data_IF_845743709861
#
_entry.id   IF_845743709861
#
_cell.length_a   1.000
_cell.length_b   1.000
_cell.length_c   1.000
_cell.angle_alpha   90.00
_cell.angle_beta   90.00
_cell.angle_gamma   90.00
#
_symmetry.space_group_name_H-M   'P 1'
#
loop_
_entity.id
_entity.type
_entity.pdbx_description
1 polymer ?
#
# COMPACT_ATOMS: atom_id res chain seq x y z
N UNK A 1 33.07 -1.48 -43.97
CA UNK A 1 31.85 -2.29 -43.54
C UNK A 1 31.40 -2.24 -41.94
N UNK A 2 30.72 -1.29 -41.37
CA UNK A 2 30.02 -1.13 -39.69
C UNK A 2 29.19 -2.40 -40.05
N UNK A 3 29.75 -3.16 -38.76
CA UNK A 3 28.76 -4.41 -38.47
C UNK A 3 28.06 -4.45 -37.90
N UNK A 4 26.81 -4.72 -38.42
CA UNK A 4 25.65 -4.13 -38.22
C UNK A 4 24.78 -5.71 -37.36
N UNK A 5 25.38 -6.60 -36.78
CA UNK A 5 25.43 -7.22 -36.19
C UNK A 5 25.08 -6.89 -34.44
N UNK A 6 23.54 -7.15 -33.98
CA UNK A 6 23.25 -6.57 -33.21
C UNK A 6 23.86 -7.32 -32.18
N UNK A 7 24.51 -6.45 -30.92
CA UNK A 7 24.72 -7.06 -29.78
C UNK A 7 24.42 -7.88 -29.09
N UNK A 8 24.66 -9.07 -28.50
CA UNK A 8 24.11 -9.90 -28.23
C UNK A 8 23.24 -9.92 -26.57
N UNK A 9 23.44 -8.86 -25.95
CA UNK A 9 23.14 -8.29 -25.25
C UNK A 9 21.46 -7.63 -25.76
N UNK A 10 21.22 -6.98 -26.48
CA UNK A 10 20.46 -6.41 -27.16
C UNK A 10 19.09 -7.24 -27.86
N UNK A 11 19.41 -8.10 -28.61
CA UNK A 11 18.82 -9.57 -29.44
C UNK A 11 18.45 -10.34 -27.89
N UNK A 12 19.14 -10.49 -27.23
CA UNK A 12 18.45 -11.43 -25.74
C UNK A 12 17.50 -10.14 -25.24
N UNK A 13 17.59 -9.17 -24.76
CA UNK A 13 16.93 -8.25 -24.26
C UNK A 13 15.42 -7.91 -24.97
N UNK A 14 15.33 -7.80 -26.46
CA UNK A 14 14.24 -8.14 -27.13
C UNK A 14 13.64 -9.10 -27.32
N UNK A 15 14.12 -10.24 -26.93
CA UNK A 15 13.44 -11.71 -27.08
C UNK A 15 12.97 -11.73 -26.08
N UNK A 16 13.25 -11.37 -24.42
CA UNK A 16 12.85 -11.59 -23.55
C UNK A 16 11.75 -10.62 -23.08
N UNK A 17 12.25 -9.81 -23.85
CA UNK A 17 10.96 -8.70 -23.50
C UNK A 17 9.69 -9.08 -24.44
N UNK A 18 9.58 -9.39 -25.34
CA UNK A 18 9.11 -10.10 -26.66
C UNK A 18 7.85 -11.19 -25.92
N UNK A 19 8.56 -11.80 -25.40
CA UNK A 19 8.35 -13.21 -24.42
C UNK A 19 7.55 -12.57 -23.38
N UNK A 20 7.80 -11.71 -22.42
CA UNK A 20 7.27 -11.26 -21.44
C UNK A 20 5.70 -10.62 -21.88
N UNK A 21 5.49 -9.87 -22.67
CA UNK A 21 4.54 -9.33 -23.63
C UNK A 21 3.46 -10.00 -24.34
N UNK A 22 4.14 -10.81 -24.66
CA UNK A 22 2.91 -12.05 -25.51
C UNK A 22 2.64 -13.46 -23.80
N UNK A 23 3.06 -13.55 -23.03
CA UNK A 23 2.61 -13.95 -22.07
C UNK A 23 1.49 -13.69 -21.03
N UNK A 24 0.64 -13.53 -21.49
CA UNK A 24 -0.80 -12.91 -20.95
C UNK A 24 -0.89 -13.10 -19.37
N UNK A 25 -0.10 -14.11 -18.83
CA UNK A 25 -0.85 -14.30 -17.19
C UNK A 25 0.54 -13.75 -17.02
N UNK A 26 1.65 -13.93 -17.33
CA UNK A 26 2.38 -12.76 -16.53
C UNK A 26 2.26 -11.59 -16.52
N UNK A 27 1.66 -10.86 -17.46
CA UNK A 27 1.26 -9.51 -17.68
C UNK A 27 0.31 -9.34 -16.76
N UNK A 28 -0.74 -10.20 -17.03
CA UNK A 28 -1.76 -10.24 -15.76
C UNK A 28 -1.31 -10.08 -14.54
N UNK A 29 -0.42 -10.59 -13.66
CA UNK A 29 -0.25 -10.87 -12.35
C UNK A 29 1.04 -9.51 -12.59
N UNK A 30 2.17 -9.55 -13.29
CA UNK A 30 2.56 -8.15 -13.25
C UNK A 30 2.38 -7.10 -13.04
N UNK A 31 1.08 -6.93 -13.84
CA UNK A 31 0.61 -5.12 -14.14
C UNK A 31 -0.87 -4.79 -13.61
N UNK A 32 -1.74 -6.09 -13.86
CA UNK A 32 -3.02 -5.60 -14.33
C UNK A 32 -3.66 -6.31 -12.48
N UNK A 33 -3.22 -7.20 -12.02
CA UNK A 33 -3.54 -7.50 -10.67
C UNK A 33 -3.11 -6.60 -9.47
N UNK A 34 -1.91 -6.50 -9.58
CA UNK A 34 -1.53 -4.99 -8.47
C UNK A 34 -2.24 -3.79 -8.64
N UNK A 35 -2.89 -3.50 -10.22
CA UNK A 35 -3.45 -1.98 -10.02
C UNK A 35 -4.86 -2.29 -9.98
N UNK A 36 -5.55 -3.73 -9.91
CA UNK A 36 -6.97 -3.89 -9.36
C UNK A 36 -6.79 -3.38 -7.92
N UNK A 37 -6.10 -3.91 -7.08
CA UNK A 37 -5.79 -3.45 -5.73
C UNK A 37 -5.53 -2.03 -5.70
N UNK A 38 -5.08 -1.09 -6.17
CA UNK A 38 -5.29 0.37 -6.23
C UNK A 38 -6.59 0.56 -6.65
N UNK A 39 -7.00 0.21 -7.67
CA UNK A 39 -7.95 1.11 -8.16
C UNK A 39 -9.27 0.80 -6.67
N UNK A 40 -9.17 -0.72 -6.72
CA UNK A 40 -9.67 -1.03 -5.17
C UNK A 40 -9.68 -0.64 -4.07
N UNK A 41 -8.36 -0.31 -3.40
CA UNK A 41 -8.04 0.43 -1.99
C UNK A 41 -8.45 1.57 -2.33
N UNK A 42 -7.56 2.35 -3.75
CA UNK A 42 -8.32 3.48 -4.17
C UNK A 42 -9.52 4.19 -3.64
N UNK A 43 -10.37 3.14 -4.46
CA UNK A 43 -11.92 3.76 -4.84
C UNK A 43 -12.89 3.13 -3.40
N UNK A 44 -12.25 2.42 -2.22
CA UNK A 44 -13.35 2.56 -1.24
C UNK A 44 -12.76 3.50 -0.07
N UNK A 45 -11.52 3.50 -0.73
CA UNK A 45 -11.37 4.45 0.93
C UNK A 45 -10.63 6.14 0.53
N UNK A 46 -10.85 6.17 -0.81
CA UNK A 46 -10.88 7.65 -1.17
C UNK A 46 -12.60 8.00 -0.72
N UNK A 47 -13.68 7.36 -0.98
CA UNK A 47 -14.70 7.89 0.22
C UNK A 47 -14.71 8.23 1.24
N UNK A 48 -13.67 7.56 2.15
CA UNK A 48 -13.81 7.46 3.60
C UNK A 48 -12.97 9.27 4.09
N UNK A 49 -13.45 10.29 3.20
CA UNK A 49 -13.75 10.96 3.63
C UNK A 49 -14.91 11.19 4.55
N UNK A 50 -14.71 11.98 6.02
CA UNK A 50 -15.31 11.59 7.24
C UNK A 50 -16.54 11.35 6.60
N UNK A 51 -17.17 10.29 6.53
CA UNK A 51 -18.44 9.24 6.17
C UNK A 51 -19.09 9.76 7.59
N UNK A 52 -20.00 11.21 7.54
CA UNK A 52 -20.77 11.75 8.42
C UNK A 52 -21.36 10.63 9.17
N UNK A 53 -21.63 10.70 10.06
CA UNK A 53 -21.85 9.09 11.29
C UNK A 53 -23.58 9.22 11.01
N UNK A 54 -24.66 8.70 10.70
CA UNK A 54 -25.85 8.97 10.79
C UNK A 54 -26.51 8.61 12.03
N UNK A 55 -26.94 9.18 12.35
CA UNK A 55 -27.83 9.69 13.46
C UNK A 55 -29.18 9.76 13.94
N UNK A 56 -29.66 8.94 14.49
CA UNK A 56 -31.39 9.12 14.21
C UNK A 56 -31.23 9.81 15.53
N UNK A 57 -32.25 10.82 15.64
CA UNK A 57 -33.10 11.84 16.93
C UNK A 57 -34.26 11.12 17.14
N UNK A 58 -34.23 10.91 18.63
CA UNK A 58 -35.62 10.47 19.05
C UNK A 58 -36.42 11.92 19.72
N UNK A 59 -37.29 11.80 19.34
CA UNK A 59 -37.91 13.05 19.93
C UNK A 59 -37.32 14.07 19.78
N UNK A 60 -37.73 14.88 20.54
CA UNK A 60 -36.79 16.52 20.84
C UNK A 60 -35.45 16.29 22.03
N UNK A 61 -34.29 17.09 21.19
CA UNK A 61 -33.11 16.98 22.22
C UNK A 61 -32.72 17.99 21.83
N UNK A 62 -33.11 18.93 22.74
CA UNK A 62 -32.42 20.36 23.57
C UNK A 62 -30.87 20.74 22.93
N UNK A 63 -30.45 20.25 23.37
CA UNK A 63 -29.03 20.04 23.62
C UNK A 63 -28.55 20.13 21.84
N UNK A 64 -29.08 19.45 21.39
CA UNK A 64 -28.94 19.95 19.42
C UNK A 64 -29.54 20.48 19.00
N UNK A 65 -31.13 20.77 19.41
CA UNK A 65 -31.87 21.72 18.95
C UNK A 65 -31.64 23.18 19.16
N UNK A 66 -31.52 23.34 20.53
CA UNK A 66 -31.11 25.03 21.02
C UNK A 66 -29.57 24.88 20.59
N UNK A 67 -28.31 24.43 19.98
CA UNK A 67 -27.08 24.45 19.83
C UNK A 67 -26.82 25.94 18.98
N UNK A 68 -26.20 26.41 19.64
CA UNK A 68 -25.55 27.71 18.69
C UNK A 68 -25.18 27.46 17.57
N UNK A 69 -25.26 28.27 16.78
CA UNK A 69 -25.14 28.33 15.21
C UNK A 69 -23.52 27.64 14.69
N UNK A 70 -22.21 27.90 15.64
CA UNK A 70 -21.37 27.55 15.45
C UNK A 70 -21.52 26.14 15.71
N UNK A 71 -21.90 25.71 16.68
CA UNK A 71 -22.04 24.46 16.91
C UNK A 71 -22.55 23.45 15.73
N UNK A 72 -23.98 24.22 15.32
CA UNK A 72 -24.33 23.30 14.38
C UNK A 72 -24.19 22.92 13.18
N UNK A 73 -23.05 23.70 12.97
CA UNK A 73 -22.37 23.73 11.71
C UNK A 73 -21.26 22.72 11.69
N UNK A 74 -20.50 22.26 12.90
CA UNK A 74 -19.77 21.51 13.11
C UNK A 74 -20.51 20.15 13.23
N UNK A 75 -21.46 20.17 13.82
CA UNK A 75 -22.43 18.89 13.82
C UNK A 75 -22.69 18.25 12.50
N UNK A 76 -23.23 19.39 11.33
CA UNK A 76 -23.61 19.35 9.76
C UNK A 76 -22.83 18.81 9.37
N UNK A 77 -21.63 19.62 9.44
CA UNK A 77 -19.80 18.76 8.73
C UNK A 77 -19.51 17.19 9.11
N UNK A 78 -20.09 16.81 10.82
CA UNK A 78 -19.52 15.64 10.29
C UNK A 78 -20.47 14.68 11.43
N UNK A 79 -21.60 14.85 11.47
CA UNK A 79 -23.34 14.53 11.45
C UNK A 79 -24.24 14.59 10.42
N UNK A 80 -25.08 13.39 10.07
CA UNK A 80 -26.21 13.17 9.55
C UNK A 80 -27.33 13.05 10.53
N UNK A 81 -28.13 13.89 10.89
CA UNK A 81 -29.25 13.63 12.12
C UNK A 81 -30.46 13.42 10.90
N UNK A 82 -31.16 12.28 11.21
CA UNK A 82 -32.25 11.90 10.77
C UNK A 82 -33.66 11.62 12.06
N UNK A 83 -34.78 12.46 11.87
CA UNK A 83 -35.66 12.40 12.93
C UNK A 83 -36.50 11.07 12.77
N UNK A 84 -36.52 10.49 13.93
CA UNK A 84 -37.59 9.60 14.06
C UNK A 84 -38.65 9.72 15.65
N UNK A 85 -39.70 9.52 15.55
CA UNK A 85 -40.40 9.58 16.58
C UNK A 85 -40.65 8.24 17.51
N UNK A 86 -39.78 7.15 16.63
CA UNK A 86 -40.28 5.20 17.03
C UNK A 86 -38.72 4.96 17.60
N UNK A 87 -38.72 5.13 18.52
CA UNK A 87 -37.55 4.70 19.45
C UNK A 87 -36.85 3.08 19.09
N UNK A 88 -37.85 2.43 19.27
CA UNK A 88 -38.04 1.05 19.00
C UNK A 88 -37.29 0.48 17.88
N UNK A 89 -37.43 1.07 16.70
CA UNK A 89 -37.70 1.03 15.28
C UNK A 89 -35.90 1.73 14.98
N UNK A 90 -35.66 2.40 15.73
CA UNK A 90 -34.24 3.58 15.47
C UNK A 90 -33.57 2.59 16.22
N UNK A 91 -33.39 2.15 17.23
CA UNK A 91 -32.54 0.97 18.09
C UNK A 91 -32.30 -0.14 17.14
N UNK A 92 -33.65 -0.37 16.35
CA UNK A 92 -33.82 -1.66 15.22
C UNK A 92 -32.76 -1.15 14.37
N UNK A 93 -32.26 0.26 13.83
CA UNK A 93 -32.29 0.36 12.80
C UNK A 93 -30.38 -0.04 12.63
N UNK A 94 -30.12 0.70 13.63
CA UNK A 94 -28.80 0.78 14.68
C UNK A 94 -28.09 -0.89 15.33
N UNK A 95 -28.87 -1.63 15.57
CA UNK A 95 -28.71 -3.40 15.62
C UNK A 95 -28.27 -3.61 14.11
N UNK A 96 -28.82 -3.28 13.01
CA UNK A 96 -28.88 -3.88 11.71
C UNK A 96 -27.40 -2.64 10.78
N UNK A 97 -27.06 -1.65 11.09
CA UNK A 97 -25.81 -1.26 10.50
C UNK A 97 -26.34 -0.20 9.62
N UNK A 98 -27.88 0.16 9.78
CA UNK A 98 -28.78 1.23 9.29
C UNK A 98 -28.17 2.98 9.47
N UNK A 99 -28.07 3.00 10.41
CA UNK A 99 -27.55 4.01 11.64
C UNK A 99 -26.62 3.57 12.47
N UNK A 100 -25.44 4.75 12.67
CA UNK A 100 -24.58 4.86 13.58
C UNK A 100 -24.56 4.73 15.00
N UNK A 101 -25.82 5.72 15.36
CA UNK A 101 -26.43 5.70 16.35
C UNK A 101 -27.66 6.47 16.49
N UNK A 102 -28.16 6.38 17.85
CA UNK A 102 -29.23 6.91 18.37
C UNK A 102 -29.34 7.60 19.59
N UNK A 103 -30.04 8.74 19.20
CA UNK A 103 -29.88 9.89 20.83
C UNK A 103 -31.04 10.26 20.44
N UNK A 104 -31.44 10.52 22.38
CA UNK A 104 -32.70 10.86 22.93
C UNK A 104 -32.28 11.39 24.12
N UNK A 105 -33.45 12.56 24.30
CA UNK A 105 -33.17 13.23 25.99
C UNK A 105 -34.23 13.28 26.69
N UNK A 106 -34.12 12.69 27.83
CA UNK A 106 -35.20 12.87 28.98
C UNK A 106 -34.43 13.83 30.07
N UNK A 107 -35.88 14.86 30.12
CA UNK A 107 -34.65 15.85 31.15
C UNK A 107 -33.64 16.37 31.10
N UNK A 108 -32.53 16.02 31.75
CA UNK A 108 -31.20 16.14 32.05
C UNK A 108 -30.44 15.52 31.15
N UNK A 109 -30.95 14.26 31.34
CA UNK A 109 -30.24 12.81 30.45
C UNK A 109 -30.37 12.81 29.12
N UNK A 110 -29.06 13.07 28.26
CA UNK A 110 -29.11 12.70 27.10
C UNK A 110 -28.16 11.16 26.95
N UNK A 111 -28.97 10.40 26.26
CA UNK A 111 -28.77 8.69 26.24
C UNK A 111 -28.04 8.91 24.92
N UNK A 112 -27.36 8.30 24.77
CA UNK A 112 -26.47 8.26 23.48
C UNK A 112 -26.41 6.48 23.19
N UNK A 113 -26.86 5.78 22.29
CA UNK A 113 -26.84 4.12 22.03
C UNK A 113 -26.56 4.13 20.33
N UNK A 114 -24.84 3.52 20.28
CA UNK A 114 -24.04 3.46 19.46
C UNK A 114 -23.79 1.73 19.24
N UNK A 115 -23.95 1.79 17.93
CA UNK A 115 -23.17 0.17 17.71
C UNK A 115 -21.78 0.01 17.99
N UNK A 116 -21.08 -0.57 18.10
CA UNK A 116 -19.43 -1.13 18.21
C UNK A 116 -18.92 -1.65 17.48
N UNK A 117 -19.71 -2.16 16.46
CA UNK A 117 -19.18 -2.69 15.44
C UNK A 117 -18.22 -2.22 14.68
N UNK A 118 -18.45 -0.98 14.55
CA UNK A 118 -17.16 0.14 13.83
C UNK A 118 -16.52 0.66 15.38
N UNK A 119 -15.89 0.60 15.61
CA UNK A 119 -14.43 1.13 16.77
C UNK A 119 -14.30 2.62 16.04
N UNK A 120 -13.98 2.75 15.16
CA UNK A 120 -13.83 4.04 14.94
C UNK A 120 -14.99 5.26 15.07
N UNK A 121 -15.87 4.41 14.03
CA UNK A 121 -17.09 5.51 14.18
C UNK A 121 -17.61 5.51 15.29
N UNK A 122 -17.74 4.47 16.74
CA UNK A 122 -18.10 4.39 17.70
C UNK A 122 -17.52 5.83 18.24
N UNK A 123 -16.29 4.93 18.77
CA UNK A 123 -15.04 6.97 18.95
C UNK A 123 -15.38 8.00 18.91
N UNK A 124 -15.50 8.10 17.23
CA UNK A 124 -16.08 9.42 16.95
C UNK A 124 -17.47 9.64 17.30
N UNK A 125 -18.39 9.14 17.38
CA UNK A 125 -19.83 9.24 17.89
C UNK A 125 -19.63 10.02 19.77
N UNK A 126 -18.81 8.82 20.08
CA UNK A 126 -18.96 9.28 22.18
C UNK A 126 -18.31 10.75 22.01
N UNK A 127 -16.72 10.67 20.90
CA UNK A 127 -16.31 12.12 21.33
C UNK A 127 -16.68 13.03 21.09
N UNK A 128 -17.62 13.56 20.42
CA UNK A 128 -18.24 14.33 19.72
C UNK A 128 -19.43 14.78 20.67
N UNK A 129 -20.02 13.62 21.15
CA UNK A 129 -21.12 14.08 22.38
C UNK A 129 -20.75 14.43 23.40
N UNK A 130 -19.72 13.89 23.87
CA UNK A 130 -19.20 14.31 25.18
C UNK A 130 -18.72 15.62 25.39
N UNK A 131 -18.02 16.39 23.86
CA UNK A 131 -17.84 17.55 23.87
C UNK A 131 -18.84 18.64 23.88
N UNK A 132 -19.97 18.33 22.92
CA UNK A 132 -21.24 18.91 23.24
C UNK A 132 -21.67 18.77 24.34
N UNK A 133 -22.08 18.00 25.37
CA UNK A 133 -22.20 17.93 26.42
C UNK A 133 -21.61 18.72 27.04
N UNK A 134 -20.12 18.50 27.40
CA UNK A 134 -19.46 19.59 28.15
C UNK A 134 -19.54 20.88 27.82
N UNK A 135 -19.68 22.04 26.45
CA UNK A 135 -20.31 22.63 25.74
C UNK A 135 -21.49 23.25 26.34
N UNK A 136 -22.49 22.44 26.81
CA UNK A 136 -23.59 23.08 26.69
C UNK A 136 -23.84 23.16 28.39
N UNK A 137 -23.67 22.38 29.58
CA UNK A 137 -22.56 22.20 30.56
C UNK A 137 -22.09 23.82 30.86
N UNK A 138 -20.90 24.50 29.90
CA UNK A 138 -20.09 25.12 30.26
C UNK A 138 -21.47 26.50 29.79
N UNK A 139 -22.18 26.54 29.16
CA UNK A 139 -22.79 27.86 28.40
C UNK A 139 -23.81 27.71 29.97
N UNK A 140 -24.06 26.71 30.30
CA UNK A 140 -25.37 26.92 31.69
C UNK A 140 -24.63 27.74 32.98
N UNK A 141 -23.84 27.41 32.93
CA UNK A 141 -22.74 27.80 34.27
C UNK A 141 -22.50 29.31 34.18
N UNK A 142 -22.81 30.02 32.81
CA UNK A 142 -22.87 31.74 32.93
C UNK A 142 -21.69 31.62 32.83
N UNK A 143 -20.72 31.04 32.78
CA UNK A 143 -18.87 31.23 33.05
C UNK A 143 -18.06 30.86 31.42
N UNK A 144 -17.58 31.91 30.98
CA UNK A 144 -16.86 31.60 30.16
C UNK A 144 -15.39 30.73 29.93
N UNK A 145 -15.61 29.13 29.43
CA UNK A 145 -14.41 28.56 29.23
C UNK A 145 -12.91 29.31 29.63
N UNK A 146 -12.65 28.38 30.75
CA UNK A 146 -11.42 29.10 31.24
C UNK A 146 -10.33 28.32 30.07
N UNK A 147 -10.42 27.24 29.93
CA UNK A 147 -9.32 26.81 28.93
C UNK A 147 -10.01 26.34 27.88
N UNK A 148 -9.54 27.17 26.53
CA UNK A 148 -9.12 27.01 25.65
C UNK A 148 -8.33 25.73 24.78
N UNK A 149 -8.85 24.86 24.30
CA UNK A 149 -8.24 23.49 23.35
C UNK A 149 -7.73 23.92 22.45
N UNK A 150 -6.52 24.79 22.05
CA UNK A 150 -5.49 24.87 20.80
C UNK A 150 -5.03 23.27 20.09
N UNK A 151 -5.52 22.47 19.63
CA UNK A 151 -5.48 21.71 18.70
C UNK A 151 -4.68 21.62 17.51
N UNK A 152 -3.32 21.65 17.77
CA UNK A 152 -2.67 21.47 16.58
C UNK A 152 -2.00 20.02 15.67
N UNK A 153 -2.56 19.56 14.61
CA UNK A 153 -2.29 18.53 14.15
C UNK A 153 -0.51 18.77 13.93
N UNK A 154 0.05 17.80 14.84
CA UNK A 154 1.47 17.91 14.38
C UNK A 154 1.97 16.77 13.59
N UNK A 155 1.53 15.87 13.34
CA UNK A 155 1.56 14.82 12.30
C UNK A 155 0.94 15.05 11.10
N UNK A 156 1.74 14.60 9.98
CA UNK A 156 1.93 14.82 8.74
C UNK A 156 0.50 13.79 7.86
N UNK A 157 -0.79 14.10 8.64
CA UNK A 157 -1.82 13.58 8.89
C UNK A 157 -2.52 14.26 6.95
N UNK A 158 -1.69 15.10 6.36
CA UNK A 158 -1.96 15.40 4.99
C UNK A 158 -1.42 14.14 3.71
N UNK A 159 -1.42 13.07 4.38
CA UNK A 159 -1.05 11.70 3.48
C UNK A 159 -2.92 11.27 3.22
N UNK A 160 -3.12 11.71 2.25
CA UNK A 160 -4.37 10.73 1.46
C UNK A 160 -4.25 9.74 1.46
N UNK A 161 -5.41 8.07 1.99
CA UNK A 161 -5.12 7.13 1.96
C UNK A 161 -4.43 6.44 0.42
N UNK A 162 -4.61 7.40 -0.81
CA UNK A 162 -4.02 6.99 -1.81
C UNK A 162 -2.56 7.60 -2.03
N UNK A 163 -2.01 8.18 -1.43
CA UNK A 163 -0.55 8.98 -0.81
C UNK A 163 0.10 7.95 -0.51
N UNK A 164 -0.27 7.21 0.29
CA UNK A 164 0.38 6.12 1.54
C UNK A 164 0.43 4.44 0.35
N UNK A 165 -0.91 4.25 0.36
CA UNK A 165 -1.09 3.04 -0.46
C UNK A 165 -0.47 2.99 -1.83
N UNK A 166 -0.67 3.91 -2.59
CA UNK A 166 0.21 3.98 -4.26
C UNK A 166 1.66 3.69 -3.84
N UNK A 167 2.59 3.87 -3.38
CA UNK A 167 4.14 3.56 -3.05
C UNK A 167 4.08 2.34 -2.61
N UNK A 168 3.04 1.63 -1.77
CA UNK A 168 3.25 0.36 -1.33
C UNK A 168 2.82 -0.35 -2.21
N UNK A 169 1.61 -0.52 -2.79
CA UNK A 169 1.43 -1.10 -4.17
C UNK A 169 2.02 -1.48 -5.07
N UNK A 170 2.28 0.11 -5.24
CA UNK A 170 4.01 -0.45 -6.95
C UNK A 170 5.18 -0.99 -5.72
N UNK A 171 5.80 -0.76 -5.16
CA UNK A 171 6.43 -1.49 -3.95
C UNK A 171 6.24 -3.08 -4.48
N UNK A 172 5.17 -3.34 -3.88
CA UNK A 172 4.60 -4.58 -4.03
C UNK A 172 4.64 -5.51 -5.60
N UNK A 173 3.87 -4.66 -6.16
CA UNK A 173 3.96 -4.90 -7.77
C UNK A 173 5.35 -5.29 -8.25
N UNK A 174 6.26 -4.44 -8.31
CA UNK A 174 7.58 -4.67 -8.64
C UNK A 174 8.46 -5.19 -7.89
N UNK A 175 8.14 -6.06 -6.79
CA UNK A 175 8.32 -7.24 -5.69
C UNK A 175 8.09 -8.34 -6.31
N UNK A 176 6.88 -8.69 -6.79
CA UNK A 176 5.99 -9.83 -7.18
C UNK A 176 6.62 -9.99 -8.66
N UNK A 177 6.87 -9.22 -9.49
CA UNK A 177 6.85 -9.21 -10.97
C UNK A 177 8.51 -9.81 -11.03
N UNK A 178 9.48 -8.75 -10.19
CA UNK A 178 10.61 -9.54 -10.46
C UNK A 178 11.04 -10.52 -9.31
N UNK A 179 10.25 -11.25 -8.39
CA UNK A 179 10.18 -12.38 -7.80
C UNK A 179 10.02 -13.48 -9.00
N UNK A 180 8.70 -13.34 -8.85
CA UNK A 180 8.10 -14.36 -10.06
C UNK A 180 9.00 -14.68 -11.73
N UNK A 181 9.31 -13.39 -12.31
CA UNK A 181 10.06 -13.66 -13.31
C UNK A 181 11.49 -13.70 -13.52
N UNK A 182 12.28 -13.70 -12.54
CA UNK A 182 13.34 -14.11 -12.13
C UNK A 182 13.58 -16.08 -11.84
N UNK A 183 12.50 -16.34 -10.62
CA UNK A 183 11.86 -17.21 -10.18
C UNK A 183 11.60 -18.74 -11.72
N UNK A 184 10.30 -18.34 -12.45
CA UNK A 184 9.60 -18.83 -13.76
C UNK A 184 10.67 -19.32 -14.46
N UNK A 185 11.93 -17.95 -14.94
CA UNK A 185 12.36 -18.01 -16.03
C UNK A 185 14.02 -18.87 -16.25
N UNK A 186 14.22 -18.83 -14.52
CA UNK A 186 15.39 -20.01 -14.16
C UNK A 186 15.49 -21.51 -14.39
N UNK A 187 13.94 -21.59 -13.99
CA UNK A 187 13.19 -22.95 -14.07
C UNK A 187 13.27 -23.33 -15.50
N UNK A 188 12.63 -22.39 -16.10
CA UNK A 188 12.13 -22.90 -17.67
C UNK A 188 13.43 -22.77 -18.79
N UNK A 189 14.38 -22.01 -18.45
CA UNK A 189 15.87 -22.10 -19.07
C UNK A 189 16.05 -23.53 -18.60
N UNK A 190 16.43 -23.97 -17.48
CA UNK A 190 17.13 -24.94 -17.34
C UNK A 190 16.01 -26.61 -17.93
N UNK A 191 15.05 -26.68 -17.56
CA UNK A 191 13.93 -27.09 -18.68
C UNK A 191 14.12 -27.69 -19.71
N UNK A 192 14.58 -25.91 -20.57
CA UNK A 192 14.50 -26.34 -22.10
C UNK A 192 15.90 -26.39 -22.14
N UNK A 193 16.59 -26.91 -21.69
CA UNK A 193 18.46 -26.85 -21.93
C UNK A 193 18.96 -25.44 -22.53
N UNK A 194 18.22 -24.40 -22.45
CA UNK A 194 18.57 -23.12 -22.53
C UNK A 194 20.30 -22.83 -21.58
N UNK A 195 20.28 -23.42 -20.65
CA UNK A 195 21.54 -23.31 -19.75
C UNK A 195 22.07 -23.78 -20.53
N UNK A 196 22.31 -24.72 -20.88
CA UNK A 196 23.68 -25.77 -21.24
C UNK A 196 24.03 -25.41 -22.92
N UNK A 197 22.75 -25.22 -23.50
CA UNK A 197 22.90 -24.15 -25.21
C UNK A 197 24.23 -23.01 -24.53
N UNK A 198 23.42 -21.61 -23.93
CA UNK A 198 24.18 -20.76 -23.63
C UNK A 198 25.59 -20.87 -23.18
N UNK A 199 25.74 -21.95 -22.22
CA UNK A 199 27.27 -22.31 -22.07
C UNK A 199 28.50 -22.96 -23.17
N UNK A 200 27.92 -23.51 -24.82
CA UNK A 200 27.90 -23.58 -25.63
C UNK A 200 28.06 -22.50 -26.48
N UNK A 201 27.59 -21.39 -26.37
CA UNK A 201 26.90 -20.42 -27.31
C UNK A 201 28.89 -19.72 -27.16
N UNK A 202 29.27 -18.64 -27.72
CA UNK A 202 30.39 -18.08 -27.68
C UNK A 202 29.63 -16.07 -27.03
N UNK A 203 28.43 -16.04 -25.86
CA UNK A 203 27.47 -15.23 -25.37
C UNK A 203 28.36 -15.27 -24.15
N UNK A 204 29.02 -14.18 -23.37
CA UNK A 204 29.48 -14.00 -22.09
C UNK A 204 28.17 -13.87 -21.37
N UNK A 205 28.43 -15.02 -19.78
CA UNK A 205 27.38 -15.07 -18.94
C UNK A 205 26.99 -13.77 -18.23
N UNK A 206 28.16 -12.95 -18.08
CA UNK A 206 27.27 -11.42 -17.93
C UNK A 206 26.31 -10.66 -18.82
N UNK A 207 26.32 -10.88 -19.97
CA UNK A 207 25.45 -10.77 -20.93
C UNK A 207 24.13 -10.87 -20.73
N UNK A 208 23.75 -12.26 -20.47
CA UNK A 208 22.47 -13.07 -20.60
C UNK A 208 22.09 -12.54 -19.23
N UNK A 209 23.01 -12.34 -17.87
CA UNK A 209 22.34 -11.54 -16.29
C UNK A 209 22.15 -9.95 -16.77
N UNK A 210 22.65 -8.96 -17.34
CA UNK A 210 22.69 -7.90 -17.84
C UNK A 210 21.16 -7.81 -18.66
N UNK A 211 21.51 -8.42 -19.75
CA UNK A 211 19.77 -8.63 -20.66
C UNK A 211 18.85 -8.41 -19.81
N UNK A 212 19.15 -10.09 -18.28
CA UNK A 212 17.74 -10.21 -17.47
C UNK A 212 17.35 -8.97 -16.80
N UNK A 213 18.26 -8.38 -16.08
CA UNK A 213 18.44 -7.22 -15.18
C UNK A 213 17.37 -6.03 -16.02
N UNK A 214 17.89 -5.82 -16.93
CA UNK A 214 17.69 -4.38 -17.98
C UNK A 214 15.95 -5.11 -18.56
N UNK A 215 15.77 -6.17 -18.93
CA UNK A 215 14.13 -6.91 -18.78
C UNK A 215 13.39 -6.17 -17.48
N UNK A 216 13.81 -6.63 -16.34
CA UNK A 216 12.96 -6.52 -15.05
C UNK A 216 13.04 -4.94 -14.61
N UNK A 217 14.72 -4.11 -14.67
CA UNK A 217 14.14 -2.97 -14.85
C UNK A 217 13.06 -1.82 -15.62
N UNK A 218 12.97 -2.57 -17.10
CA UNK A 218 12.07 -1.98 -17.78
C UNK A 218 10.54 -2.22 -17.88
N UNK A 219 10.14 -3.58 -17.26
CA UNK A 219 8.87 -3.82 -16.70
C UNK A 219 8.43 -3.04 -15.60
N UNK A 220 9.52 -3.16 -13.87
CA UNK A 220 9.60 -2.03 -13.28
C UNK A 220 9.21 -0.59 -13.78
N UNK A 221 10.04 0.06 -14.76
CA UNK A 221 9.63 1.28 -15.58
C UNK A 221 8.09 1.19 -15.93
N UNK A 222 7.99 0.35 -16.68
CA UNK A 222 6.29 0.57 -17.05
C UNK A 222 5.36 0.12 -15.99
N UNK A 223 5.65 -0.64 -15.43
CA UNK A 223 4.87 -0.87 -13.95
C UNK A 223 4.48 0.80 -13.11
N UNK A 224 5.44 1.22 -12.88
CA UNK A 224 5.74 2.59 -12.45
C UNK A 224 4.86 3.70 -12.97
N UNK A 225 5.61 3.65 -14.58
CA UNK A 225 4.64 5.08 -15.42
C UNK A 225 3.07 4.44 -14.96
N UNK A 226 2.95 3.46 -15.25
CA UNK A 226 0.97 2.91 -15.19
C UNK A 226 0.38 3.19 -13.98
N UNK A 227 0.95 3.28 -12.77
CA UNK A 227 0.82 3.27 -11.62
C UNK A 227 0.46 4.77 -11.62
N UNK A 228 1.67 5.54 -11.62
CA UNK A 228 1.77 7.05 -11.16
C UNK A 228 0.56 7.06 -12.21
N UNK A 229 0.22 7.73 -13.45
CA UNK A 229 -0.08 7.99 -14.32
C UNK A 229 -1.84 7.53 -13.46
N UNK A 230 -1.88 6.66 -13.49
CA UNK A 230 -3.66 5.76 -12.80
C UNK A 230 -3.79 6.39 -11.31
N UNK A 231 -2.37 6.83 -10.64
CA UNK A 231 -2.90 7.44 -8.87
C UNK A 231 -3.04 9.05 -9.82
N UNK A 232 -2.41 9.55 -10.51
CA UNK A 232 -2.56 10.85 -10.86
C UNK A 232 -3.66 11.41 -11.50
N UNK A 233 -4.66 10.30 -12.39
CA UNK A 233 -5.25 10.79 -13.12
C UNK A 233 -6.96 10.23 -12.96
N UNK A 234 -6.82 9.34 -11.77
CA UNK A 234 -7.82 8.92 -11.67
C UNK A 234 -8.04 8.85 -9.93
N UNK A 235 -6.84 9.83 -9.07
CA UNK A 235 -7.09 9.73 -7.48
C UNK A 235 -6.58 11.40 -7.03
N UNK A 236 -6.13 12.10 -8.19
CA UNK A 236 -5.78 13.08 -7.58
C UNK A 236 -3.94 13.02 -6.72
N UNK A 237 -3.15 11.93 -7.00
CA UNK A 237 -1.75 11.41 -6.41
C UNK A 237 -1.31 12.59 -6.62
N UNK A 238 -0.59 13.44 -5.79
CA UNK A 238 0.57 14.80 -6.19
C UNK A 238 1.79 14.01 -5.80
N UNK A 239 2.56 14.24 -6.66
CA UNK A 239 4.21 13.78 -6.49
C UNK A 239 4.81 15.11 -5.98
N UNK A 240 6.01 14.68 -5.09
CA UNK A 240 7.06 15.60 -4.30
C UNK A 240 7.70 16.13 -5.41
N UNK A 241 8.73 16.95 -5.42
CA UNK A 241 9.47 17.54 -6.14
C UNK A 241 11.21 16.57 -6.33
N UNK A 242 10.65 15.57 -4.84
CA UNK A 242 12.34 14.60 -4.99
C UNK A 242 11.54 13.20 -5.68
N UNK A 243 10.78 13.09 -6.36
CA UNK A 243 9.68 11.84 -7.40
C UNK A 243 11.18 10.91 -8.06
N UNK A 244 12.09 11.54 -8.53
CA UNK A 244 12.66 11.26 -9.31
C UNK A 244 13.74 10.05 -8.70
N UNK A 245 14.22 10.36 -7.35
CA UNK A 245 15.05 9.33 -6.45
C UNK A 245 14.08 7.50 -6.73
N UNK A 246 13.01 7.83 -6.84
CA UNK A 246 12.35 6.57 -7.13
C UNK A 246 13.15 5.34 -7.95
N UNK A 247 13.44 6.07 -8.98
CA UNK A 247 14.57 5.55 -10.23
C UNK A 247 15.50 4.41 -9.37
N UNK A 248 16.51 5.35 -8.67
CA UNK A 248 17.81 4.19 -7.82
C UNK A 248 16.82 3.12 -6.92
N UNK A 249 15.89 3.92 -6.49
CA UNK A 249 14.81 2.77 -5.45
C UNK A 249 14.32 1.52 -6.20
N UNK A 250 13.72 1.44 -7.15
CA UNK A 250 13.23 0.75 -8.06
C UNK A 250 13.90 -0.13 -8.63
N UNK A 251 15.80 0.13 -8.99
CA UNK A 251 16.18 -0.50 -9.59
C UNK A 251 17.15 -1.64 -8.36
N UNK A 252 17.24 -0.53 -7.20
CA UNK A 252 17.68 -1.29 -6.23
C UNK A 252 16.80 -2.51 -5.62
N UNK A 253 15.52 -2.32 -5.21
CA UNK A 253 14.01 -3.42 -5.37
C UNK A 253 14.38 -4.26 -6.43
N UNK A 254 13.94 -3.80 -7.41
CA UNK A 254 14.09 -5.12 -8.38
C UNK A 254 15.58 -6.29 -8.44
N UNK A 255 16.47 -5.68 -7.88
CA UNK A 255 17.44 -6.47 -8.00
C UNK A 255 17.46 -7.37 -6.87
N UNK A 256 16.94 -6.55 -5.65
CA UNK A 256 16.68 -7.40 -4.31
C UNK A 256 15.70 -8.24 -4.29
N UNK A 257 14.51 -8.13 -4.96
CA UNK A 257 13.58 -9.22 -5.70
C UNK A 257 13.79 -10.21 -6.20
N UNK A 258 14.82 -9.86 -7.51
CA UNK A 258 14.99 -10.80 -8.51
C UNK A 258 15.98 -12.19 -7.63
N UNK A 259 16.78 -11.49 -7.02
CA UNK A 259 17.40 -12.56 -6.11
C UNK A 259 16.81 -13.10 -4.89
N UNK A 260 15.50 -13.16 -4.60
CA UNK A 260 14.71 -14.01 -4.16
C UNK A 260 14.20 -14.79 -5.32
N UNK A 261 13.77 -14.17 -5.86
CA UNK A 261 12.89 -15.31 -7.49
C UNK A 261 14.45 -16.42 -7.82
N UNK A 262 15.78 -15.91 -7.74
CA UNK A 262 17.06 -16.56 -8.53
C UNK A 262 16.65 -17.61 -7.25
N UNK A 263 16.90 -17.69 -5.86
CA UNK A 263 16.93 -18.77 -5.00
C UNK A 263 16.04 -19.75 -5.00
N UNK A 264 14.71 -19.01 -5.20
CA UNK A 264 13.10 -20.18 -5.61
C UNK A 264 13.30 -20.90 -6.36
N UNK A 265 14.17 -20.53 -7.87
CA UNK A 265 13.89 -20.76 -9.24
C UNK A 265 15.27 -22.04 -8.83
N UNK A 266 16.55 -21.68 -7.98
CA UNK A 266 17.55 -22.57 -7.87
C UNK A 266 16.95 -23.89 -7.35
N UNK A 267 16.06 -23.95 -6.22
CA UNK A 267 15.66 -25.29 -5.37
C UNK A 267 14.74 -26.26 -5.91
N UNK A 268 13.78 -25.10 -6.73
CA UNK A 268 12.48 -25.45 -7.46
C UNK A 268 12.74 -26.41 -8.42
N UNK A 269 12.22 -27.60 -8.90
CA UNK A 269 12.26 -28.87 -9.87
C UNK A 269 10.89 -28.24 -11.03
N UNK A 270 10.21 -27.20 -10.49
CA UNK A 270 9.23 -27.07 -11.70
C UNK A 270 9.14 -25.66 -11.33
N UNK A 271 7.88 -25.34 -12.59
CA UNK A 271 8.05 -23.61 -12.61
C UNK A 271 6.56 -23.35 -11.61
N UNK A 272 5.92 -23.92 -11.42
CA UNK A 272 4.78 -23.94 -10.17
C UNK A 272 5.12 -24.07 -9.03
N UNK A 273 5.98 -25.40 -8.53
CA UNK A 273 6.84 -24.89 -7.22
C UNK A 273 7.82 -23.57 -7.33
N UNK A 274 8.62 -22.87 -8.16
CA UNK A 274 9.44 -21.54 -7.93
C UNK A 274 8.03 -20.75 -7.76
N UNK A 275 6.94 -20.45 -8.37
CA UNK A 275 6.13 -19.48 -8.21
C UNK A 275 5.68 -19.69 -6.77
N UNK A 276 5.52 -20.74 -6.01
CA UNK A 276 4.85 -21.61 -5.16
C UNK A 276 5.42 -20.85 -3.97
N UNK A 277 6.85 -21.36 -4.42
CA UNK A 277 7.86 -20.55 -3.01
C UNK A 277 8.29 -18.93 -2.85
N UNK A 278 8.05 -18.84 -4.01
CA UNK A 278 8.08 -17.03 -4.14
C UNK A 278 7.19 -16.59 -3.84
N UNK A 279 5.53 -16.86 -3.73
CA UNK A 279 4.27 -16.64 -3.10
C UNK A 279 4.50 -16.35 -1.84
N UNK A 280 5.28 -17.60 -1.09
CA UNK A 280 4.97 -17.99 0.02
C UNK A 280 5.83 -16.74 0.51
N UNK A 281 6.84 -16.39 0.19
CA UNK A 281 7.96 -15.43 0.90
C UNK A 281 7.53 -13.87 0.08
N UNK A 282 7.13 -13.76 -0.78
CA UNK A 282 6.39 -12.07 -1.39
C UNK A 282 4.90 -11.95 -0.67
N UNK A 283 3.83 -12.59 -0.35
CA UNK A 283 2.92 -12.24 -0.18
C UNK A 283 2.78 -12.05 1.79
N UNK A 284 2.98 -12.30 2.20
CA UNK A 284 3.56 -12.70 3.85
C UNK A 284 4.26 -10.98 3.91
N UNK A 285 5.58 -11.04 2.97
CA UNK A 285 5.85 -9.77 3.02
C UNK A 285 5.43 -8.74 2.53
N UNK A 286 4.50 -8.43 2.01
CA UNK A 286 3.75 -7.66 1.48
C UNK A 286 2.34 -6.87 2.57
N UNK A 287 2.07 -7.74 3.38
CA UNK A 287 1.41 -7.45 4.60
C UNK A 287 2.41 -7.19 6.13
N UNK A 288 3.44 -7.77 5.81
CA UNK A 288 4.63 -7.49 7.12
C UNK A 288 5.21 -6.25 6.43
N UNK A 289 5.06 -5.30 5.50
CA UNK A 289 5.94 -4.31 5.38
C UNK A 289 5.26 -2.79 5.02
N UNK A 290 3.78 -3.33 5.22
CA UNK A 290 3.34 -1.65 5.37
C UNK A 290 2.68 -1.43 3.91
N UNK A 291 2.57 -2.53 3.23
CA UNK A 291 2.34 -2.18 1.50
C UNK A 291 0.59 -1.97 1.22
N UNK A 292 0.10 -2.31 2.10
CA UNK A 292 -1.45 -2.09 2.13
C UNK A 292 -1.78 -1.19 3.32
N UNK A 293 -1.53 -1.43 4.54
CA UNK A 293 -2.12 -0.60 5.88
C UNK A 293 -0.59 -0.21 6.19
N UNK A 294 -0.83 1.05 7.26
CA UNK A 294 0.29 1.16 7.91
C UNK A 294 0.55 0.59 9.05
N UNK A 295 1.94 0.53 9.56
CA UNK A 295 2.20 -0.28 10.27
C UNK A 295 2.33 0.25 12.12
N UNK A 296 2.18 1.72 11.93
CA UNK A 296 2.10 2.35 12.92
C UNK A 296 1.12 1.86 14.75
N UNK A 297 0.22 1.36 14.28
CA UNK A 297 -0.61 0.92 15.08
C UNK A 297 -0.38 -0.53 15.53
N UNK A 298 -0.01 -1.51 14.79
CA UNK A 298 0.86 -2.78 14.61
C UNK A 298 1.52 -3.26 15.93
N UNK A 299 1.00 -4.46 16.46
CA UNK A 299 1.74 -4.82 17.48
C UNK A 299 3.75 -4.69 17.18
N UNK A 300 4.12 -4.68 18.38
CA UNK A 300 5.71 -4.25 18.44
C UNK A 300 6.76 -5.46 18.00
N UNK A 301 6.20 -6.56 17.65
CA UNK A 301 6.88 -7.81 17.09
C UNK A 301 6.40 -7.89 15.21
N UNK A 302 4.97 -7.35 14.97
CA UNK A 302 5.11 -7.09 13.10
C UNK A 302 5.87 -6.01 13.01
N UNK A 303 5.83 -4.86 13.88
CA UNK A 303 6.95 -3.47 13.34
C UNK A 303 8.26 -4.34 13.55
N UNK A 304 8.98 -5.04 14.05
CA UNK A 304 10.02 -5.87 13.97
C UNK A 304 10.46 -6.92 13.12
N UNK A 305 9.71 -7.16 12.74
CA UNK A 305 10.04 -8.19 11.61
C UNK A 305 9.67 -7.44 10.29
N UNK A 306 8.83 -6.11 10.41
CA UNK A 306 8.77 -5.61 8.94
C UNK A 306 10.19 -4.90 9.12
N UNK A 307 10.86 -4.37 9.86
CA UNK A 307 12.24 -3.80 10.12
C UNK A 307 12.86 -5.07 8.87
N UNK A 308 13.15 -5.71 8.98
CA UNK A 308 14.00 -6.61 8.70
C UNK A 308 13.61 -6.87 7.07
N UNK A 309 12.71 -6.84 6.59
CA UNK A 309 12.10 -7.26 5.46
C UNK A 309 12.32 -6.44 4.45
N UNK A 310 13.15 -6.51 3.31
CA UNK A 310 13.55 -5.55 1.89
C UNK A 310 12.09 -4.84 1.53
N UNK A 311 11.43 -5.44 1.60
CA UNK A 311 10.13 -5.04 0.55
C UNK A 311 9.17 -3.57 1.60
N UNK A 312 9.67 -3.35 2.93
CA UNK A 312 9.34 -2.20 4.24
C UNK A 312 10.57 -1.14 3.22
N UNK A 313 11.53 -1.35 3.23
CA UNK A 313 12.49 -0.06 3.04
C UNK A 313 12.29 0.33 1.72
N UNK A 314 11.99 -0.45 0.61
CA UNK A 314 11.19 -0.10 -0.84
C UNK A 314 10.13 0.88 -0.83
N UNK A 315 9.37 0.48 0.09
CA UNK A 315 8.22 1.13 0.13
C UNK A 315 8.13 2.43 0.98
N UNK A 316 9.18 2.33 2.33
CA UNK A 316 9.27 3.67 2.97
C UNK A 316 10.28 4.95 2.07
N UNK A 317 11.33 4.12 1.57
CA UNK A 317 12.10 5.25 0.60
C UNK A 317 11.22 5.77 -0.26
N UNK A 318 10.57 4.57 -0.99
CA UNK A 318 9.22 5.61 -2.30
C UNK A 318 8.47 6.71 -1.50
N UNK A 319 7.59 6.16 -0.23
CA UNK A 319 7.18 6.59 0.41
C UNK A 319 7.82 8.36 0.76
N UNK A 320 8.88 8.12 1.38
CA UNK A 320 9.48 9.43 1.57
C UNK A 320 9.76 10.34 0.31
N UNK A 321 10.48 9.84 -0.67
CA UNK A 321 11.10 10.25 -1.81
C UNK A 321 9.63 11.12 -2.75
N UNK A 322 8.77 10.00 -2.85
CA UNK A 322 7.64 10.57 -3.55
C UNK A 322 6.26 11.14 -3.53
N UNK A 323 6.06 10.91 -2.10
CA UNK A 323 5.25 12.18 -1.66
C UNK A 323 4.93 12.62 -0.38
N UNK A 324 6.64 12.52 0.55
CA UNK A 324 6.68 12.96 1.62
C UNK A 324 7.82 14.26 1.20
N UNK A 325 8.24 14.50 0.06
CA UNK A 325 9.30 15.29 -0.63
C UNK A 325 10.38 15.34 0.06
N UNK A 326 11.06 14.09 1.00
CA UNK A 326 12.60 14.13 1.56
C UNK A 326 13.40 14.22 0.56
N UNK A 327 14.64 14.60 0.84
CA UNK A 327 15.74 14.50 -0.07
C UNK A 327 16.70 13.49 -0.34
N UNK A 328 17.58 13.70 -1.02
CA UNK A 328 18.45 11.99 -1.21
C UNK A 328 18.93 11.87 -0.13
N UNK A 329 18.66 11.78 1.01
CA UNK A 329 19.48 11.15 2.09
C UNK A 329 18.54 10.43 2.66
N UNK A 330 16.98 10.25 2.42
CA UNK A 330 16.02 9.42 2.83
C UNK A 330 16.20 8.52 2.00
N UNK A 331 16.58 8.14 0.73
CA UNK A 331 16.58 7.45 0.06
C UNK A 331 18.12 6.39 0.05
N UNK A 332 19.25 6.48 0.66
CA UNK A 332 20.27 6.11 1.30
C UNK A 332 20.10 5.00 1.76
N UNK A 333 19.45 4.75 2.90
CA UNK A 333 19.69 3.70 3.79
C UNK A 333 18.75 2.67 2.95
N UNK A 334 17.63 3.26 2.93
CA UNK A 334 16.84 2.38 1.91
C UNK A 334 17.72 0.91 0.79
N UNK A 335 18.09 2.21 0.05
CA UNK A 335 18.90 1.66 -1.19
C UNK A 335 20.25 0.89 -0.86
N UNK A 336 21.11 0.92 0.44
CA UNK A 336 22.34 0.25 1.11
C UNK A 336 21.47 -1.33 1.53
N UNK A 337 20.36 -1.21 2.31
CA UNK A 337 19.92 -2.87 2.32
C UNK A 337 19.45 -3.22 1.48
N UNK A 338 18.89 -2.50 0.30
CA UNK A 338 18.27 -3.60 -0.73
C UNK A 338 19.68 -3.95 -1.14
N UNK A 339 20.67 -3.43 -1.53
CA UNK A 339 22.03 -3.71 -2.12
C UNK A 339 22.48 -4.68 -1.55
N UNK A 340 22.41 -4.69 0.13
CA UNK A 340 23.25 -5.59 0.46
C UNK A 340 22.66 -7.27 0.61
N UNK A 341 21.20 -7.40 1.21
CA UNK A 341 20.20 -7.86 0.49
C UNK A 341 20.20 -8.43 -0.70
N UNK A 342 20.53 -7.91 -1.51
CA UNK A 342 20.38 -8.63 -3.62
C UNK A 342 21.70 -9.09 -2.88
N UNK A 343 23.21 -8.85 -2.63
CA UNK A 343 24.09 -9.74 -2.61
C UNK A 343 24.09 -10.79 -2.02
N UNK A 344 23.56 -10.67 -0.43
CA UNK A 344 23.39 -12.10 -0.11
C UNK A 344 22.97 -13.53 -0.36
N UNK A 345 21.35 -12.81 -0.99
CA UNK A 345 20.57 -13.67 -1.02
C UNK A 345 21.04 -14.28 -3.02
N UNK A 346 21.94 -13.22 -3.72
CA UNK A 346 22.77 -13.81 -4.65
C UNK A 346 23.81 -15.30 -4.61
N UNK A 347 24.07 -14.52 -3.93
CA UNK A 347 25.59 -15.43 -2.72
C UNK A 347 24.59 -16.99 -2.50
N UNK A 348 23.66 -16.59 -1.66
CA UNK A 348 22.99 -17.89 -1.32
C UNK A 348 22.25 -18.75 -2.36
N UNK A 349 21.77 -18.13 -2.91
CA UNK A 349 21.07 -18.48 -4.56
C UNK A 349 22.09 -19.48 -5.46
N UNK A 350 23.55 -18.81 -5.37
CA UNK A 350 24.70 -18.94 -6.89
C UNK A 350 25.50 -20.29 -6.12
N UNK A 351 25.15 -20.63 -4.25
CA UNK A 351 25.83 -21.94 -3.67
C UNK A 351 25.31 -23.24 -4.07
N UNK A 352 23.52 -22.93 -4.33
CA UNK A 352 22.55 -23.50 -4.03
C UNK A 352 22.16 -24.08 -5.34
N UNK A 353 22.66 -23.26 -6.78
CA UNK A 353 22.31 -23.34 -7.65
C UNK A 353 22.93 -24.82 -8.47
N UNK A 354 22.42 -25.45 -8.90
CA UNK A 354 22.78 -26.65 -9.62
C UNK A 354 22.48 -26.66 -11.19
N UNK A 355 23.32 -27.20 -11.37
CA UNK A 355 23.79 -27.01 -13.36
C UNK A 355 22.86 -27.74 -13.76
N UNK A 356 22.55 -29.53 -13.20
CA UNK A 356 21.96 -30.96 -13.59
C UNK A 356 21.06 -31.02 -12.73
N UNK A 357 19.69 -30.95 -13.70
CA UNK A 357 18.73 -31.16 -13.13
C UNK A 357 18.15 -32.37 -13.36
#
# INVERSE_FOLDING_TARGET
MTDTRPRPFVSLARAMLKGFFRDKMSLFFAVLFPLMFLVLFGGLLTDQGVSKSEIIQVGSVPVLDDAPPAARKAFAESLEITRSSDEADAVSQVRKGDADAVISQSGDTVTVRYSQADQVKAATVQGTFQAVIQSANLAESGQPPRFSLDTSQVEDDSLTTIQFVTPGLLGWAVAMSATFGAASNLVVWRKNGLLRRLRLAPVRTQSVVLARVAVSLTIAGVQTAIFLALGMVAFGLRLSGSWPLIIPLLLCGTLAFMSIGLLAGSVAKTEEGAIGMANFVVLPMAFLSGSFFPLDGAPGWVRAVGQALPLKHLNDGMLDTMVRGEGPSSAVLPIVILLGFAVVMTAIASRLFRWDG
#
